data_IF_085846649595
#
_entry.id   IF_085846649595
#
_cell.length_a   1.000
_cell.length_b   1.000
_cell.length_c   1.000
_cell.angle_alpha   90.00
_cell.angle_beta   90.00
_cell.angle_gamma   90.00
#
_symmetry.space_group_name_H-M   'P 1'
#
loop_
_entity.id
_entity.type
_entity.pdbx_description
1 polymer ?
#
# COMPACT_ATOMS: atom_id res chain seq x y z
N UNK A 1 -25.43 -12.92 11.09
CA UNK A 1 -24.68 -13.59 12.49
C UNK A 1 -23.38 -12.59 12.57
N UNK A 2 -23.22 -11.68 14.15
CA UNK A 2 -21.77 -11.49 13.94
C UNK A 2 -20.81 -12.59 14.12
N UNK A 3 -19.44 -11.75 13.09
CA UNK A 3 -18.83 -12.67 13.24
C UNK A 3 -17.61 -12.36 14.75
N UNK A 4 -17.38 -13.61 15.22
CA UNK A 4 -16.78 -13.65 16.19
C UNK A 4 -14.84 -13.73 15.95
N UNK A 5 -14.22 -12.61 16.61
CA UNK A 5 -13.07 -12.69 16.98
C UNK A 5 -12.42 -12.93 18.41
N UNK A 6 -11.53 -13.98 18.37
CA UNK A 6 -11.12 -14.33 19.55
C UNK A 6 -9.62 -13.66 20.00
N UNK A 7 -9.02 -12.65 21.16
CA UNK A 7 -8.47 -11.71 21.10
C UNK A 7 -7.95 -12.90 22.46
N UNK A 8 -6.11 -13.00 22.03
CA UNK A 8 -5.35 -13.96 23.14
C UNK A 8 -3.90 -12.52 23.05
N UNK A 9 -3.64 -12.72 24.18
CA UNK A 9 -2.91 -11.34 24.69
C UNK A 9 -2.76 -11.41 26.26
N UNK A 10 -1.81 -10.79 27.37
CA UNK A 10 -1.64 -10.89 27.94
C UNK A 10 -1.65 -9.45 28.81
N UNK A 11 -1.41 -8.18 28.30
CA UNK A 11 -1.43 -7.01 28.73
C UNK A 11 -3.34 -6.89 28.53
N UNK A 12 -3.95 -6.53 29.64
CA UNK A 12 -5.40 -6.16 30.51
C UNK A 12 -6.11 -4.59 29.33
N UNK A 13 -4.84 -3.80 29.57
CA UNK A 13 -5.65 -2.37 28.62
C UNK A 13 -5.49 -2.42 26.95
N UNK A 14 -4.38 -3.31 26.14
CA UNK A 14 -4.27 -3.99 25.20
C UNK A 14 -5.90 -4.91 24.58
N UNK A 15 -6.04 -6.08 25.62
CA UNK A 15 -7.25 -6.52 25.25
C UNK A 15 -8.29 -5.53 25.02
N UNK A 16 -8.52 -4.79 26.51
CA UNK A 16 -9.67 -3.77 26.51
C UNK A 16 -9.85 -3.08 25.62
N UNK A 17 -9.07 -2.26 25.16
CA UNK A 17 -8.57 -1.42 23.65
C UNK A 17 -8.98 -2.12 22.57
N UNK A 18 -8.37 -3.31 22.35
CA UNK A 18 -9.19 -3.83 20.91
C UNK A 18 -10.49 -4.44 20.67
N UNK A 19 -10.55 -4.61 22.12
CA UNK A 19 -12.28 -5.18 22.11
C UNK A 19 -13.13 -4.24 21.82
N UNK A 20 -13.15 -2.95 22.77
CA UNK A 20 -14.16 -1.63 22.55
C UNK A 20 -14.05 -1.65 20.76
N UNK A 21 -13.20 -1.26 20.21
CA UNK A 21 -13.08 -0.72 18.71
C UNK A 21 -13.59 -2.19 18.64
N UNK A 22 -13.13 -2.96 18.35
CA UNK A 22 -13.83 -4.34 17.65
C UNK A 22 -15.54 -4.29 18.09
N UNK A 23 -15.77 -4.37 18.97
CA UNK A 23 -17.53 -4.34 19.40
C UNK A 23 -18.35 -3.05 18.95
N UNK A 24 -17.35 -1.91 18.94
CA UNK A 24 -18.17 -0.84 17.98
C UNK A 24 -18.54 -1.33 16.60
N UNK A 25 -17.69 -2.04 15.68
CA UNK A 25 -17.88 -2.52 14.47
C UNK A 25 -18.68 -3.23 14.63
N UNK A 26 -19.24 -3.95 15.50
CA UNK A 26 -20.35 -5.09 15.22
C UNK A 26 -19.25 -6.71 15.49
N UNK A 27 -18.61 -6.83 15.59
CA UNK A 27 -17.64 -7.91 16.06
C UNK A 27 -18.27 -8.43 17.28
N UNK A 28 -18.73 -10.01 17.24
CA UNK A 28 -18.79 -10.19 18.93
C UNK A 28 -17.09 -10.98 19.45
N UNK A 29 -16.76 -10.25 20.16
CA UNK A 29 -15.62 -10.56 21.20
C UNK A 29 -15.39 -11.59 22.11
N UNK A 30 -14.30 -12.51 22.27
CA UNK A 30 -13.68 -13.34 22.93
C UNK A 30 -12.19 -12.82 23.43
N UNK A 31 -12.12 -12.80 25.04
CA UNK A 31 -10.30 -12.95 25.13
C UNK A 31 -9.99 -14.18 25.47
N UNK A 32 -8.90 -13.97 25.57
CA UNK A 32 -7.95 -15.13 26.32
C UNK A 32 -6.47 -14.69 27.24
N UNK A 33 -6.17 -14.46 28.12
CA UNK A 33 -5.14 -14.13 28.70
C UNK A 33 -3.71 -15.00 28.77
N UNK A 34 -3.75 -15.86 27.92
CA UNK A 34 -2.50 -16.73 27.61
C UNK A 34 -2.69 -17.60 26.63
N UNK A 35 -1.85 -18.85 26.25
CA UNK A 35 -1.57 -19.46 24.99
C UNK A 35 -2.82 -20.45 25.10
N UNK A 36 -3.08 -21.02 26.30
CA UNK A 36 -3.56 -22.14 27.17
C UNK A 36 -4.88 -21.96 26.82
N UNK A 37 -6.09 -20.75 27.32
CA UNK A 37 -6.85 -20.20 27.01
C UNK A 37 -7.17 -20.00 25.96
N UNK A 38 -6.46 -19.51 24.66
CA UNK A 38 -6.47 -19.08 23.64
C UNK A 38 -7.14 -20.41 22.83
N UNK A 39 -6.04 -21.40 22.93
CA UNK A 39 -6.12 -22.70 22.22
C UNK A 39 -7.82 -23.35 22.80
N UNK A 40 -8.17 -23.42 23.84
CA UNK A 40 -9.42 -23.50 24.62
C UNK A 40 -10.71 -22.90 24.34
N UNK A 41 -10.42 -21.60 24.25
CA UNK A 41 -11.15 -21.08 23.63
C UNK A 41 -11.45 -21.04 22.00
N UNK A 42 -10.55 -21.05 21.06
CA UNK A 42 -10.53 -21.41 19.89
C UNK A 42 -11.59 -22.45 19.27
N UNK A 43 -10.84 -23.98 20.12
CA UNK A 43 -12.22 -24.65 20.50
C UNK A 43 -13.43 -25.31 20.13
N UNK A 44 -13.99 -24.55 21.69
CA UNK A 44 -15.58 -23.81 22.24
C UNK A 44 -16.17 -23.17 21.37
N UNK A 45 -15.35 -21.91 21.18
CA UNK A 45 -16.17 -20.81 20.35
C UNK A 45 -16.18 -21.17 18.82
N UNK A 46 -14.70 -21.50 18.36
CA UNK A 46 -15.00 -21.48 16.87
C UNK A 46 -14.88 -20.04 16.42
N UNK A 47 -14.06 -19.19 16.26
CA UNK A 47 -13.97 -17.84 16.25
C UNK A 47 -13.62 -18.07 14.60
N UNK A 48 -14.63 -16.63 13.83
CA UNK A 48 -13.83 -16.58 12.55
C UNK A 48 -12.40 -15.90 12.29
N UNK A 49 -12.17 -15.11 13.21
CA UNK A 49 -10.90 -14.69 13.03
C UNK A 49 -9.74 -14.80 14.27
N UNK A 50 -8.24 -15.18 14.51
CA UNK A 50 -7.78 -14.67 15.81
C UNK A 50 -6.78 -13.80 16.00
N UNK A 51 -6.78 -12.97 16.89
CA UNK A 51 -5.87 -11.85 16.97
C UNK A 51 -5.14 -12.60 18.05
N UNK A 52 -3.73 -13.11 17.82
CA UNK A 52 -2.48 -13.52 18.66
C UNK A 52 -1.56 -12.56 18.63
N UNK A 53 -1.28 -12.25 20.24
CA UNK A 53 0.23 -11.53 20.45
C UNK A 53 1.30 -13.12 20.50
N UNK A 54 2.22 -12.07 20.03
CA UNK A 54 3.55 -12.84 19.78
C UNK A 54 4.09 -13.35 21.49
N UNK A 55 4.35 -12.31 22.16
CA UNK A 55 4.83 -12.14 23.84
C UNK A 55 3.64 -12.34 24.50
N UNK A 56 3.56 -13.33 24.91
CA UNK A 56 2.40 -13.95 25.71
C UNK A 56 3.57 -14.73 27.65
N UNK A 57 2.74 -14.57 28.50
CA UNK A 57 3.05 -15.93 29.48
C UNK A 57 2.90 -17.58 29.01
N UNK A 58 4.00 -18.05 29.41
CA UNK A 58 3.41 -19.63 29.00
C UNK A 58 3.85 -19.99 27.64
N UNK A 59 3.29 -20.43 26.95
CA UNK A 59 3.58 -21.16 25.49
C UNK A 59 3.70 -19.63 24.46
N UNK A 60 4.86 -19.35 23.83
CA UNK A 60 5.10 -18.93 22.83
C UNK A 60 3.81 -18.68 22.04
N UNK A 61 3.62 -17.26 21.37
CA UNK A 61 2.29 -16.83 20.37
C UNK A 61 2.28 -17.34 19.11
N UNK A 62 3.74 -18.02 18.86
CA UNK A 62 4.04 -18.81 17.67
C UNK A 62 3.59 -20.33 18.07
N UNK A 63 4.21 -21.12 18.94
CA UNK A 63 3.54 -22.19 19.40
C UNK A 63 1.65 -22.31 19.25
N UNK A 64 1.15 -21.10 20.16
CA UNK A 64 -0.30 -21.25 20.62
C UNK A 64 -0.64 -21.41 18.64
N UNK A 65 -0.33 -20.25 18.00
CA UNK A 65 -0.32 -20.42 16.15
C UNK A 65 -0.27 -21.75 15.17
N UNK A 66 1.03 -22.43 15.87
CA UNK A 66 1.14 -23.48 15.27
C UNK A 66 0.01 -24.66 16.22
N UNK A 67 -0.39 -24.87 17.02
CA UNK A 67 -1.12 -25.64 17.39
C UNK A 67 -2.73 -25.34 17.23
N UNK A 68 -2.83 -24.02 17.01
CA UNK A 68 -4.85 -24.30 16.03
C UNK A 68 -4.27 -24.31 14.80
N UNK A 69 -3.10 -24.65 13.73
CA UNK A 69 -3.19 -24.97 12.61
C UNK A 69 -2.99 -26.09 12.41
N UNK A 70 -2.23 -26.81 13.61
CA UNK A 70 -2.62 -28.62 13.65
C UNK A 70 -4.03 -29.25 13.79
N UNK A 71 -4.92 -28.49 14.55
CA UNK A 71 -6.01 -28.65 15.39
C UNK A 71 -7.05 -28.96 13.63
N UNK A 72 -7.79 -29.88 13.39
CA UNK A 72 -8.68 -29.74 12.36
C UNK A 72 -10.03 -28.98 12.62
N UNK A 73 -10.38 -28.93 13.89
CA UNK A 73 -11.66 -27.71 14.24
C UNK A 73 -11.17 -25.93 14.15
N UNK A 74 -9.80 -26.03 13.65
CA UNK A 74 -9.20 -24.49 13.96
C UNK A 74 -8.25 -23.93 13.53
N UNK A 75 -8.01 -25.16 12.22
CA UNK A 75 -6.71 -25.42 11.09
C UNK A 75 -7.70 -24.14 10.08
N UNK A 76 -8.45 -23.70 9.78
CA UNK A 76 -8.83 -22.82 8.53
C UNK A 76 -9.66 -21.50 9.05
N UNK A 77 -8.99 -21.56 10.83
CA UNK A 77 -9.66 -20.35 11.22
C UNK A 77 -8.43 -19.40 10.65
N UNK A 78 -8.19 -18.64 10.17
CA UNK A 78 -7.53 -17.29 9.88
C UNK A 78 -6.60 -16.83 11.09
N UNK A 79 -5.55 -16.76 11.23
CA UNK A 79 -4.78 -15.67 12.39
C UNK A 79 -3.87 -15.03 12.34
N UNK A 80 -4.23 -13.49 13.12
CA UNK A 80 -3.22 -12.38 12.59
C UNK A 80 -2.50 -12.09 13.87
N UNK A 81 -1.21 -11.96 13.46
CA UNK A 81 -0.28 -12.12 15.01
C UNK A 81 -0.16 -10.59 15.24
N UNK A 82 0.25 -9.72 16.39
CA UNK A 82 0.26 -9.20 16.90
C UNK A 82 2.16 -8.77 17.78
N UNK A 83 3.00 -8.11 17.08
CA UNK A 83 4.41 -8.23 17.00
C UNK A 83 4.95 -7.15 17.57
N UNK A 84 5.77 -7.14 18.41
CA UNK A 84 6.48 -6.37 18.67
C UNK A 84 7.55 -5.81 17.61
N UNK A 85 7.82 -4.03 17.42
CA UNK A 85 8.83 -4.04 16.42
C UNK A 85 10.27 -4.86 16.42
N UNK A 86 10.30 -4.98 14.92
CA UNK A 86 11.48 -5.42 14.47
C UNK A 86 11.75 -6.72 13.89
N UNK A 87 10.24 -7.56 14.23
CA UNK A 87 9.99 -8.72 13.20
C UNK A 87 9.66 -8.73 12.23
N UNK A 88 10.75 -9.31 10.67
CA UNK A 88 10.94 -9.39 9.96
C UNK A 88 10.32 -10.10 8.64
N UNK A 89 9.25 -9.86 8.00
CA UNK A 89 8.27 -10.12 7.23
C UNK A 89 8.66 -11.32 6.83
N UNK A 90 9.80 -12.05 6.30
CA UNK A 90 10.52 -13.51 6.37
C UNK A 90 9.94 -14.15 7.68
N UNK A 91 10.66 -13.43 8.84
CA UNK A 91 9.91 -14.21 10.34
C UNK A 91 9.12 -15.10 10.29
N UNK A 92 7.60 -13.83 10.29
CA UNK A 92 6.76 -13.85 10.57
C UNK A 92 5.68 -14.92 9.61
N UNK A 93 6.16 -14.96 8.29
CA UNK A 93 5.79 -16.10 7.30
C UNK A 93 6.52 -17.28 7.10
N UNK A 94 7.86 -17.59 7.90
CA UNK A 94 7.92 -18.76 8.03
C UNK A 94 7.92 -19.66 9.49
N UNK A 95 7.06 -19.25 9.72
CA UNK A 95 6.79 -19.37 11.54
C UNK A 95 5.62 -20.50 11.88
N UNK A 96 4.51 -19.96 11.32
CA UNK A 96 3.15 -21.24 11.23
C UNK A 96 2.34 -20.98 10.17
N UNK A 97 2.07 -20.72 9.45
CA UNK A 97 0.87 -20.65 8.38
C UNK A 97 -0.35 -19.51 8.90
N UNK A 98 0.90 -18.27 9.57
CA UNK A 98 0.41 -16.68 9.50
C UNK A 98 -0.72 -16.23 8.80
N UNK A 99 -2.09 -15.69 8.88
CA UNK A 99 -3.03 -15.20 7.54
C UNK A 99 -2.27 -13.90 7.28
N UNK A 100 -1.97 -13.07 8.81
CA UNK A 100 -1.30 -11.80 8.76
C UNK A 100 -0.66 -11.04 9.57
N UNK A 101 -0.14 -10.28 9.97
CA UNK A 101 0.28 -9.44 10.89
C UNK A 101 0.31 -7.95 11.09
N UNK A 102 0.50 -7.58 12.82
CA UNK A 102 0.12 -5.87 13.25
C UNK A 102 1.00 -6.20 13.84
N UNK A 103 2.19 -4.57 13.38
CA UNK A 103 3.50 -4.09 14.46
C UNK A 103 2.49 -3.43 15.53
N UNK A 104 3.52 -3.58 17.04
CA UNK A 104 3.25 -2.99 18.11
C UNK A 104 4.16 -1.64 18.60
N UNK A 105 3.48 -0.29 18.56
CA UNK A 105 2.16 -0.16 18.71
C UNK A 105 1.58 0.32 17.60
N UNK A 106 0.32 0.16 17.43
CA UNK A 106 -1.06 -0.34 16.30
C UNK A 106 -1.78 0.99 16.87
N UNK A 107 -2.32 1.58 15.79
CA UNK A 107 -3.62 2.33 15.67
C UNK A 107 -4.94 1.36 15.47
N UNK A 108 -5.87 1.73 16.34
CA UNK A 108 -7.20 0.58 16.32
C UNK A 108 -7.75 0.79 14.57
N UNK A 109 -7.73 1.70 13.86
CA UNK A 109 -8.03 1.91 12.26
C UNK A 109 -7.37 0.77 11.59
N UNK A 110 -6.11 0.81 11.56
CA UNK A 110 -5.43 -0.16 11.20
C UNK A 110 -5.61 -1.43 11.43
N UNK A 111 -5.82 -2.09 12.82
CA UNK A 111 -5.89 -3.34 12.78
C UNK A 111 -7.28 -3.82 12.09
N UNK A 112 -8.45 -3.06 12.77
CA UNK A 112 -9.72 -2.80 12.21
C UNK A 112 -9.61 -3.08 10.52
N UNK A 113 -8.96 -2.57 10.23
CA UNK A 113 -8.70 -2.43 8.15
C UNK A 113 -8.40 -4.01 8.22
N UNK A 114 -7.23 -5.01 8.89
CA UNK A 114 -6.66 -5.99 9.13
C UNK A 114 -7.78 -6.97 9.14
N UNK A 115 -8.13 -6.89 9.99
CA UNK A 115 -9.28 -7.90 10.56
C UNK A 115 -10.27 -7.87 9.60
N UNK A 116 -11.06 -6.91 9.11
CA UNK A 116 -12.02 -7.27 8.01
C UNK A 116 -11.48 -7.62 6.98
N UNK A 117 -10.17 -7.04 6.18
CA UNK A 117 -9.47 -8.17 5.42
C UNK A 117 -9.30 -9.43 5.24
N UNK A 118 -8.85 -9.99 5.92
CA UNK A 118 -9.13 -11.57 6.78
C UNK A 118 -9.89 -11.96 6.21
N UNK A 119 -11.02 -11.79 7.15
CA UNK A 119 -12.62 -11.60 7.47
C UNK A 119 -13.56 -11.89 6.18
N UNK A 120 -13.06 -11.11 5.14
CA UNK A 120 -13.36 -11.01 3.94
C UNK A 120 -12.61 -12.08 2.71
N UNK A 121 -11.90 -12.59 3.28
CA UNK A 121 -11.28 -14.36 2.11
C UNK A 121 -10.05 -13.39 1.63
N UNK A 122 -9.70 -12.26 1.52
CA UNK A 122 -8.77 -11.69 0.78
C UNK A 122 -7.57 -12.56 0.96
N UNK A 123 -6.54 -13.31 0.13
CA UNK A 123 -5.37 -14.04 0.51
C UNK A 123 -4.16 -13.57 1.49
N UNK A 124 -3.81 -14.48 2.09
CA UNK A 124 -2.55 -13.87 3.31
C UNK A 124 -1.33 -13.40 2.58
N UNK A 125 -0.95 -12.10 2.44
CA UNK A 125 0.05 -11.26 1.80
C UNK A 125 -0.78 -10.50 0.71
N UNK A 126 -2.28 -10.17 0.19
CA UNK A 126 -2.08 -9.34 -0.19
C UNK A 126 -2.84 -7.67 0.47
N UNK A 127 -1.60 -6.85 -0.07
CA UNK A 127 -2.08 -5.80 0.96
C UNK A 127 -3.80 -5.12 1.63
N UNK A 128 -3.70 -4.43 2.05
CA UNK A 128 -4.75 -3.42 3.33
C UNK A 128 -6.09 -3.49 2.24
N UNK A 129 -7.16 -3.41 2.77
CA UNK A 129 -8.25 -2.89 2.41
C UNK A 129 -8.32 -1.43 1.95
N UNK A 130 -8.85 -1.28 0.40
CA UNK A 130 -8.69 0.55 0.26
C UNK A 130 -9.19 1.60 1.02
N UNK A 131 -8.49 2.05 1.42
CA UNK A 131 -8.28 3.30 1.38
C UNK A 131 -7.96 3.43 -0.35
N UNK A 132 -8.83 3.82 -1.62
CA UNK A 132 -8.79 3.37 -2.63
C UNK A 132 -7.25 3.67 -2.84
N UNK A 133 -6.38 2.55 -3.44
CA UNK A 133 -5.48 2.81 -4.40
C UNK A 133 -5.55 3.16 -5.93
N UNK A 134 -5.92 4.31 -5.60
CA UNK A 134 -6.43 4.90 -7.32
C UNK A 134 -4.96 5.42 -7.67
N UNK A 135 -5.36 5.11 -9.23
CA UNK A 135 -4.02 5.12 -9.67
C UNK A 135 -4.63 6.67 -10.95
N UNK A 136 -4.29 7.58 -11.60
CA UNK A 136 -4.18 7.86 -13.22
C UNK A 136 -2.94 7.62 -13.58
N UNK A 137 -3.15 7.81 -15.02
CA UNK A 137 -1.89 7.56 -15.77
C UNK A 137 -1.76 8.49 -16.71
N UNK A 138 -0.81 9.61 -17.08
CA UNK A 138 -0.72 10.76 -17.86
C UNK A 138 0.62 10.70 -18.75
N UNK A 139 0.06 10.48 -20.44
CA UNK A 139 1.09 10.33 -21.11
C UNK A 139 1.29 11.83 -21.80
N UNK A 140 2.62 12.26 -21.49
CA UNK A 140 2.81 13.47 -21.91
C UNK A 140 3.51 13.17 -23.28
N UNK A 141 2.75 13.47 -24.50
CA UNK A 141 3.39 13.48 -26.26
C UNK A 141 2.62 14.06 -27.16
N UNK A 142 3.19 15.03 -27.85
CA UNK A 142 2.72 15.46 -28.71
C UNK A 142 2.03 15.05 -29.91
N UNK A 143 3.05 13.58 -30.54
CA UNK A 143 2.57 12.44 -31.19
C UNK A 143 1.47 11.73 -30.88
N UNK A 144 1.36 11.22 -29.48
CA UNK A 144 0.08 10.36 -29.11
C UNK A 144 -0.80 11.17 -28.79
N UNK A 145 -0.93 12.80 -28.15
CA UNK A 145 -2.12 13.43 -28.74
C UNK A 145 -2.85 13.60 -29.68
N UNK A 146 -1.74 13.42 -30.80
CA UNK A 146 -2.11 13.49 -32.95
C UNK A 146 -2.48 12.75 -33.17
N UNK A 147 -2.52 11.17 -32.53
CA UNK A 147 -2.41 10.09 -32.81
C UNK A 147 -1.58 9.10 -33.91
N UNK A 148 -0.47 9.87 -34.26
CA UNK A 148 0.15 9.39 -34.63
C UNK A 148 1.18 8.66 -34.35
N UNK A 149 1.48 7.84 -32.98
CA UNK A 149 2.07 7.25 -32.29
C UNK A 149 1.10 6.62 -31.35
N UNK A 150 0.89 5.03 -31.21
CA UNK A 150 0.35 4.38 -30.27
C UNK A 150 0.93 5.05 -28.60
N UNK A 151 0.13 4.74 -27.63
CA UNK A 151 0.09 5.13 -25.67
C UNK A 151 0.99 3.69 -25.47
N UNK A 152 1.98 3.11 -26.02
CA UNK A 152 2.78 1.84 -25.69
C UNK A 152 3.15 2.03 -23.80
N UNK A 153 3.58 3.45 -23.84
CA UNK A 153 4.13 3.41 -21.85
C UNK A 153 3.11 4.00 -21.36
N UNK A 154 1.97 4.42 -21.43
CA UNK A 154 1.07 4.53 -20.94
C UNK A 154 0.22 3.51 -20.46
N UNK A 155 -0.33 2.40 -21.50
CA UNK A 155 -0.77 1.29 -21.54
C UNK A 155 -0.04 0.35 -20.69
N UNK A 156 1.17 0.17 -20.36
CA UNK A 156 2.76 -0.52 -19.72
C UNK A 156 2.46 -0.18 -18.60
N UNK A 157 2.03 1.03 -17.81
CA UNK A 157 2.22 1.72 -16.82
C UNK A 157 0.48 1.42 -15.98
N UNK A 158 -0.33 1.40 -16.66
CA UNK A 158 -1.28 0.96 -16.26
C UNK A 158 -1.40 -0.53 -15.76
N UNK A 159 -0.96 -1.52 -16.85
CA UNK A 159 -1.31 -2.42 -16.47
C UNK A 159 0.10 -3.06 -14.94
N UNK A 160 1.15 -2.46 -15.45
CA UNK A 160 2.06 -2.91 -13.81
C UNK A 160 1.44 -2.31 -12.50
N UNK A 161 0.75 -0.91 -12.60
CA UNK A 161 -0.70 -0.39 -11.34
C UNK A 161 -1.42 -1.51 -11.13
N UNK A 162 -2.15 -2.03 -12.29
CA UNK A 162 -3.20 -2.51 -11.53
C UNK A 162 -2.42 -4.32 -11.18
N UNK A 163 -1.33 -4.59 -11.85
CA UNK A 163 -0.87 -5.85 -11.30
C UNK A 163 -0.28 -5.72 -9.62
N UNK A 164 -0.14 -4.59 -9.19
CA UNK A 164 0.08 -3.96 -7.94
C UNK A 164 -0.76 -3.92 -7.06
N UNK A 165 -2.07 -4.18 -7.78
CA UNK A 165 -3.33 -3.87 -6.63
C UNK A 165 -3.64 -2.21 -6.54
N UNK A 166 -3.48 -1.46 -7.70
CA UNK A 166 -4.03 -0.10 -7.45
C UNK A 166 -5.31 -0.33 -8.56
N UNK A 167 -6.11 0.58 -8.19
CA UNK A 167 -7.07 0.69 -9.12
C UNK A 167 -6.92 1.75 -10.34
N UNK A 168 -6.60 1.70 -11.76
CA UNK A 168 -6.63 2.68 -12.56
C UNK A 168 -7.62 2.96 -13.42
N UNK A 169 -8.51 3.95 -12.92
CA UNK A 169 -9.32 5.01 -12.97
C UNK A 169 -9.75 5.87 -14.04
N UNK A 170 -8.31 6.14 -14.35
CA UNK A 170 -7.97 7.07 -15.52
C UNK A 170 -6.88 6.49 -16.44
N UNK A 171 -6.65 7.05 -17.57
CA UNK A 171 -5.81 7.15 -18.54
C UNK A 171 -6.36 7.99 -19.47
N UNK A 172 -5.30 8.91 -19.97
CA UNK A 172 -5.24 10.48 -20.30
C UNK A 172 -4.37 10.61 -21.19
N UNK A 173 -3.93 10.97 -22.49
CA UNK A 173 -3.17 11.73 -23.15
C UNK A 173 -3.40 13.41 -23.33
N UNK A 174 -1.62 13.72 -23.40
CA UNK A 174 -1.96 15.56 -23.35
C UNK A 174 -0.58 15.76 -23.97
N UNK A 175 -0.67 16.64 -24.70
CA UNK A 175 0.43 17.19 -25.84
C UNK A 175 1.96 18.28 -24.59
N UNK A 176 2.57 17.90 -25.15
CA UNK A 176 4.01 18.91 -24.90
C UNK A 176 3.87 19.54 -24.08
N UNK A 177 4.28 20.76 -23.81
CA UNK A 177 4.65 22.00 -23.44
C UNK A 177 4.24 22.10 -21.87
N UNK A 178 4.51 23.31 -20.90
CA UNK A 178 3.90 23.96 -19.74
C UNK A 178 2.17 24.16 -19.66
N UNK A 179 1.76 24.88 -20.25
CA UNK A 179 0.09 24.56 -20.50
C UNK A 179 -0.16 23.26 -20.53
N UNK A 180 -0.27 22.97 -21.44
CA UNK A 180 -1.13 21.83 -21.32
C UNK A 180 -0.63 20.58 -20.27
N UNK A 181 0.21 20.39 -19.97
CA UNK A 181 0.20 19.45 -18.97
C UNK A 181 -0.07 20.22 -17.80
N UNK A 182 0.72 21.29 -16.94
CA UNK A 182 -0.21 21.72 -16.09
C UNK A 182 -1.79 22.19 -15.86
N UNK A 183 -2.15 21.99 -16.96
CA UNK A 183 -4.14 21.96 -17.04
C UNK A 183 -4.35 20.48 -16.84
N UNK A 184 -3.86 19.71 -17.47
CA UNK A 184 -4.27 18.24 -17.32
C UNK A 184 -3.90 17.47 -15.77
N UNK A 185 -2.76 18.10 -15.42
CA UNK A 185 -2.06 17.97 -14.02
C UNK A 185 -3.62 18.28 -13.43
N UNK A 186 -3.85 19.34 -13.19
CA UNK A 186 -4.91 19.99 -12.68
C UNK A 186 -6.05 19.52 -12.84
N UNK A 187 -6.80 19.07 -13.99
CA UNK A 187 -7.71 18.14 -14.01
C UNK A 187 -7.93 17.09 -13.20
N UNK A 188 -6.85 15.82 -13.53
CA UNK A 188 -6.63 14.53 -13.51
C UNK A 188 -6.76 14.48 -11.84
N UNK A 189 -6.12 15.91 -11.04
CA UNK A 189 -6.19 15.58 -9.35
C UNK A 189 -7.61 16.38 -9.32
N UNK A 190 -8.15 17.13 -9.75
CA UNK A 190 -9.32 17.66 -9.25
C UNK A 190 -10.46 16.17 -8.42
N UNK A 191 -10.58 16.51 -7.10
CA UNK A 191 -11.55 15.60 -6.28
C UNK A 191 -10.68 13.99 -5.90
N UNK A 192 -9.29 14.25 -6.56
CA UNK A 192 -8.61 12.89 -6.55
C UNK A 192 -7.59 12.75 -5.07
N UNK A 193 -7.74 11.66 -4.49
CA UNK A 193 -6.80 11.13 -3.79
C UNK A 193 -6.03 9.73 -3.89
N UNK A 194 -4.76 9.58 -4.43
CA UNK A 194 -4.34 9.09 -5.05
C UNK A 194 -2.82 9.12 -5.91
N UNK A 195 -2.36 8.17 -6.75
CA UNK A 195 -1.06 8.07 -7.78
C UNK A 195 -1.23 8.77 -8.88
N UNK A 196 -0.78 9.82 -9.40
CA UNK A 196 -0.67 10.34 -10.44
C UNK A 196 0.77 10.05 -11.26
N UNK A 197 0.83 9.19 -12.35
CA UNK A 197 2.35 8.71 -13.09
C UNK A 197 2.32 9.94 -14.13
N UNK A 198 2.98 10.31 -14.54
CA UNK A 198 3.69 11.22 -16.17
C UNK A 198 4.16 9.97 -16.57
N UNK A 199 4.21 10.29 -17.46
CA UNK A 199 5.00 9.53 -18.60
C UNK A 199 5.26 10.23 -19.69
N UNK A 200 6.93 10.72 -20.30
CA UNK A 200 7.28 11.69 -21.29
C UNK A 200 7.18 12.90 -21.16
N UNK A 201 8.39 13.42 -21.85
CA UNK A 201 8.44 15.36 -21.76
C UNK A 201 9.54 15.18 -20.43
N UNK A 202 10.06 14.55 -19.85
CA UNK A 202 11.10 14.65 -18.76
C UNK A 202 12.75 15.22 -19.36
N UNK A 203 12.92 14.65 -20.86
CA UNK A 203 14.39 14.57 -21.11
C UNK A 203 14.72 16.01 -21.52
N UNK A 204 15.84 15.98 -22.34
CA UNK A 204 16.29 17.57 -22.54
C UNK A 204 15.90 17.91 -23.96
N UNK A 205 15.01 17.58 -24.47
CA UNK A 205 14.02 18.09 -25.74
C UNK A 205 13.37 19.77 -25.79
N UNK A 206 13.44 20.09 -26.64
CA UNK A 206 12.97 21.61 -26.58
C UNK A 206 11.30 21.65 -25.89
N UNK A 207 10.73 20.49 -26.44
CA UNK A 207 9.43 20.12 -26.09
C UNK A 207 9.36 19.54 -24.42
N UNK A 208 10.51 18.93 -23.96
CA UNK A 208 10.33 18.21 -22.88
C UNK A 208 10.16 19.17 -22.09
N UNK A 209 9.21 19.24 -21.50
CA UNK A 209 8.55 20.51 -20.46
C UNK A 209 7.83 20.25 -19.48
N UNK A 210 7.59 18.85 -18.90
CA UNK A 210 6.63 17.85 -17.96
C UNK A 210 7.30 18.33 -16.95
N UNK A 211 8.47 18.31 -16.23
CA UNK A 211 9.31 18.63 -15.09
C UNK A 211 8.75 20.18 -14.45
N UNK A 212 8.85 21.17 -15.21
CA UNK A 212 8.65 22.62 -15.23
C UNK A 212 7.22 22.58 -15.13
N UNK A 213 6.07 22.09 -16.16
CA UNK A 213 4.85 22.06 -16.09
C UNK A 213 4.16 21.72 -14.08
N UNK A 214 4.65 20.46 -14.39
CA UNK A 214 4.65 19.77 -13.09
C UNK A 214 5.01 21.03 -11.93
N UNK A 215 6.04 21.25 -11.44
CA UNK A 215 6.64 22.69 -10.94
C UNK A 215 5.68 23.78 -10.63
N UNK A 216 5.24 23.90 -11.34
CA UNK A 216 3.98 24.97 -11.41
C UNK A 216 2.94 24.71 -10.48
N UNK A 217 2.15 23.63 -10.20
CA UNK A 217 1.30 22.90 -10.24
C UNK A 217 1.34 22.12 -8.30
N UNK A 218 2.54 21.16 -8.34
CA UNK A 218 2.57 21.13 -7.22
C UNK A 218 2.60 22.05 -5.67
N UNK A 219 2.18 21.60 -4.48
CA UNK A 219 1.57 22.60 -3.41
C UNK A 219 3.05 22.32 -2.70
N UNK A 220 3.94 20.76 -2.66
CA UNK A 220 5.35 20.35 -1.84
C UNK A 220 5.76 19.61 -2.69
N UNK A 221 6.92 19.50 -3.06
CA UNK A 221 7.87 18.55 -3.49
C UNK A 221 8.56 17.10 -2.50
N UNK A 222 8.62 16.25 -3.49
CA UNK A 222 9.04 15.33 -2.71
C UNK A 222 10.26 14.46 -3.63
N UNK A 223 11.31 15.24 -3.34
CA UNK A 223 12.57 15.16 -3.87
C UNK A 223 13.24 13.72 -3.77
N UNK A 224 13.00 13.26 -2.48
CA UNK A 224 13.69 11.80 -2.30
C UNK A 224 13.12 10.68 -3.17
N UNK A 225 11.93 11.00 -3.64
CA UNK A 225 11.38 9.69 -4.90
C UNK A 225 12.24 9.89 -6.01
N UNK A 226 12.29 11.51 -6.50
CA UNK A 226 12.66 11.65 -7.68
C UNK A 226 13.87 11.32 -7.99
N UNK A 227 15.43 11.10 -6.70
CA UNK A 227 16.53 10.73 -6.20
C UNK A 227 16.31 9.51 -6.66
N UNK A 228 15.27 8.58 -6.09
CA UNK A 228 15.50 7.38 -5.93
C UNK A 228 15.57 6.61 -7.42
N UNK A 229 14.14 6.82 -8.21
CA UNK A 229 14.03 6.77 -9.82
C UNK A 229 15.59 6.87 -10.43
N UNK A 230 16.06 7.97 -10.06
CA UNK A 230 17.51 8.51 -10.58
C UNK A 230 18.52 7.59 -10.52
N UNK A 231 18.62 7.12 -9.48
CA UNK A 231 19.38 6.00 -8.88
C UNK A 231 19.07 4.58 -9.18
N UNK A 232 17.87 4.20 -9.71
CA UNK A 232 17.53 3.02 -10.38
C UNK A 232 18.07 3.02 -11.44
N UNK A 233 17.73 4.23 -12.14
CA UNK A 233 18.29 4.50 -13.92
C UNK A 233 19.31 4.52 -13.89
N UNK A 234 20.89 4.50 -12.96
CA UNK A 234 22.04 4.41 -12.92
C UNK A 234 22.91 3.49 -12.63
N UNK A 235 22.35 2.36 -13.45
CA UNK A 235 23.59 0.75 -13.21
C UNK A 235 24.74 1.19 -14.31
N UNK A 236 25.67 0.10 -13.81
CA UNK A 236 26.79 0.30 -14.99
C UNK A 236 26.77 0.29 -16.08
N UNK A 237 26.84 0.97 -16.97
CA UNK A 237 26.45 0.49 -18.38
C UNK A 237 25.17 1.18 -18.95
N UNK A 238 24.14 1.80 -17.81
CA UNK A 238 23.08 2.82 -18.31
C UNK A 238 22.88 3.83 -17.29
N UNK A 239 23.70 5.52 -17.68
CA UNK A 239 23.66 6.31 -16.97
C UNK A 239 22.63 7.24 -17.04
N UNK A 240 21.45 6.95 -17.98
CA UNK A 240 20.65 7.54 -18.07
C UNK A 240 19.97 8.24 -17.08
N UNK A 241 19.84 7.53 -15.82
CA UNK A 241 19.31 8.26 -14.08
C UNK A 241 19.52 9.87 -14.57
N UNK A 242 21.34 10.35 -15.20
CA UNK A 242 21.57 11.38 -14.39
C UNK A 242 21.08 12.56 -15.64
N UNK A 243 20.34 11.73 -16.85
CA UNK A 243 20.11 12.89 -17.75
C UNK A 243 17.99 12.90 -17.14
N UNK A 244 17.68 12.23 -16.30
CA UNK A 244 15.87 12.58 -16.29
C UNK A 244 15.92 14.13 -15.03
N UNK A 245 14.88 14.84 -15.73
CA UNK A 245 14.86 15.63 -15.09
C UNK A 245 13.09 15.82 -14.34
N UNK A 246 12.54 14.57 -14.38
CA UNK A 246 11.26 14.66 -13.82
C UNK A 246 11.13 14.45 -12.38
N UNK A 247 10.43 15.46 -11.66
CA UNK A 247 9.68 15.53 -10.33
C UNK A 247 8.46 15.02 -9.94
N UNK A 248 8.56 14.70 -8.66
CA UNK A 248 7.64 14.65 -7.39
C UNK A 248 6.87 15.36 -6.92
N UNK A 249 6.16 15.50 -6.13
CA UNK A 249 5.44 16.26 -5.52
C UNK A 249 3.51 16.17 -5.67
N UNK A 250 3.07 16.97 -4.40
CA UNK A 250 1.96 16.82 -3.97
C UNK A 250 0.93 17.71 -4.64
N UNK A 251 -0.41 17.62 -4.92
CA UNK A 251 -1.19 18.37 -5.43
C UNK A 251 -2.95 18.15 -4.57
N UNK A 252 -3.14 18.50 -3.67
CA UNK A 252 -4.15 18.06 -2.46
C UNK A 252 -3.53 16.91 -1.78
N UNK A 253 -4.96 15.86 -2.48
CA UNK A 253 -4.04 14.58 -1.80
C UNK A 253 -3.81 13.82 -2.81
N UNK A 254 -3.49 14.07 -4.25
CA UNK A 254 -2.84 13.48 -4.58
C UNK A 254 -1.28 13.25 -4.64
N UNK A 255 -0.60 12.17 -4.66
CA UNK A 255 0.78 11.80 -5.54
C UNK A 255 1.32 12.08 -6.44
N UNK A 256 2.02 13.16 -7.30
CA UNK A 256 2.40 13.41 -8.66
C UNK A 256 3.81 13.05 -9.14
N UNK A 257 4.25 11.72 -9.69
CA UNK A 257 5.70 11.35 -10.13
C UNK A 257 5.81 11.32 -11.51
N UNK A 258 6.73 12.25 -12.04
CA UNK A 258 6.81 12.18 -13.56
C UNK A 258 7.87 11.03 -13.46
N UNK A 259 7.57 10.09 -14.47
CA UNK A 259 8.02 8.61 -15.30
C UNK A 259 9.23 9.44 -16.44
N UNK A 260 9.62 9.00 -16.95
CA UNK A 260 10.69 8.24 -17.98
C UNK A 260 9.62 8.29 -19.26
N UNK A 261 9.84 8.58 -20.61
CA UNK A 261 9.10 8.61 -21.77
C UNK A 261 9.21 7.33 -22.43
N UNK A 262 9.82 6.28 -22.18
CA UNK A 262 10.54 4.96 -22.63
C UNK A 262 9.67 4.16 -21.40
N UNK A 263 9.13 2.90 -22.10
CA UNK A 263 8.56 2.14 -21.25
C UNK A 263 9.17 1.57 -20.26
N UNK A 264 10.47 0.80 -20.58
CA UNK A 264 11.17 0.23 -19.81
C UNK A 264 11.64 0.78 -18.47
N UNK A 265 12.41 2.54 -19.00
CA UNK A 265 12.65 3.27 -17.76
C UNK A 265 11.31 3.71 -16.94
N UNK A 266 9.98 3.97 -17.43
CA UNK A 266 8.90 4.58 -16.62
C UNK A 266 9.08 2.70 -15.71
N UNK A 267 8.50 2.19 -16.28
CA UNK A 267 8.58 1.04 -15.04
C UNK A 267 9.41 0.33 -14.05
N UNK A 268 10.82 0.67 -14.63
CA UNK A 268 11.89 0.49 -13.40
C UNK A 268 11.46 1.81 -12.44
N UNK A 269 11.35 2.94 -13.08
CA UNK A 269 11.28 4.04 -12.07
C UNK A 269 9.88 3.78 -11.13
N UNK A 270 9.03 3.31 -12.30
CA UNK A 270 7.68 2.98 -10.81
C UNK A 270 7.92 2.57 -9.83
N UNK A 271 8.68 1.05 -10.09
CA UNK A 271 8.68 0.08 -9.33
C UNK A 271 10.05 0.57 -8.06
N UNK A 272 10.66 1.24 -8.30
CA UNK A 272 11.50 1.71 -7.60
C UNK A 272 10.72 2.83 -6.17
N UNK A 273 9.67 3.01 -6.87
CA UNK A 273 8.83 4.24 -5.51
C UNK A 273 7.89 3.70 -5.28
N UNK A 274 6.89 2.19 -5.69
CA UNK A 274 6.00 1.82 -5.16
C UNK A 274 5.98 1.32 -4.31
N UNK A 275 6.86 0.49 -3.45
CA UNK A 275 6.52 0.53 -2.25
C UNK A 275 6.44 1.10 -0.64
N UNK A 276 7.17 2.67 -1.38
CA UNK A 276 6.66 3.96 -0.46
C UNK A 276 5.51 4.64 -1.00
N UNK A 277 5.10 4.85 -1.48
CA UNK A 277 3.43 5.37 -2.62
C UNK A 277 2.48 5.22 -1.14
N UNK A 278 2.39 3.79 -0.75
CA UNK A 278 1.21 3.46 0.07
C UNK A 278 0.92 4.35 1.12
N UNK A 279 2.34 4.44 1.99
CA UNK A 279 2.65 5.56 2.84
C UNK A 279 2.09 7.24 2.89
N UNK A 280 2.79 6.80 1.66
CA UNK A 280 2.50 8.67 1.25
C UNK A 280 0.94 9.10 1.11
N UNK A 281 0.47 7.93 0.53
CA UNK A 281 -1.15 8.64 0.23
C UNK A 281 -2.18 8.42 1.52
N UNK A 282 -1.50 7.70 2.55
CA UNK A 282 -2.26 7.76 4.19
C UNK A 282 -1.78 8.87 4.70
N UNK A 283 -0.70 9.37 4.58
CA UNK A 283 -0.88 10.61 5.55
C UNK A 283 -1.21 11.76 4.76
N UNK A 284 -1.27 11.81 2.95
CA UNK A 284 -2.16 13.07 2.49
C UNK A 284 -3.55 12.82 3.02
N UNK A 285 -3.99 11.51 3.25
CA UNK A 285 -5.65 11.31 3.72
C UNK A 285 -6.11 11.92 4.68
N UNK A 286 -4.89 12.17 5.48
CA UNK A 286 -4.94 12.86 7.03
C UNK A 286 -5.28 11.78 8.35
N UNK A 287 -5.05 10.40 7.56
CA UNK A 287 -5.00 9.28 8.60
C UNK A 287 -3.62 9.13 9.31
N UNK A 288 -3.53 10.19 10.36
CA UNK A 288 -2.21 10.68 11.35
C UNK A 288 -1.65 9.16 11.44
N UNK A 289 -0.39 9.02 11.46
CA UNK A 289 0.73 8.09 12.36
C UNK A 289 1.65 9.25 13.16
N UNK A 290 0.42 9.98 13.96
CA UNK A 290 1.31 10.50 15.18
C UNK A 290 0.63 10.32 16.59
#
# INVERSE_FOLDING_TARGET
MAERILIAADDDDDLEAIKINLELEGYEVFLARNGDEALEHARRVRPDLILLDVVMPGPDGFDVGRGLKADARTSDCPVIFLTAEGATREAVRLIAGADDYVVKPFDPANLLTRVRRVLDGAAPGANLPKLGRRARVLTVSDGVAAGDRDDRSGSTLVERLRSTGYDVDEQRVTADGVEAVATTLREVTTGFAGLVVTTGGTGFGPRDLTPEATRTVVEREAPGLAEAMRTVSNEPGRPYGMLQRGVCGTIGAALVCNLPGSASGALECLDVILPAVPHALELLAGEHPH
#
